data_IF_947449394035
#
_entry.id   IF_947449394035
#
_cell.length_a   1.000
_cell.length_b   1.000
_cell.length_c   1.000
_cell.angle_alpha   90.00
_cell.angle_beta   90.00
_cell.angle_gamma   90.00
#
_symmetry.space_group_name_H-M   'P 1'
#
loop_
_entity.id
_entity.type
_entity.pdbx_description
1 polymer ?
#
# COMPACT_ATOMS: atom_id res chain seq x y z
N UNK A 1 11.94 17.80 -14.52
CA UNK A 1 11.28 18.55 -13.15
C UNK A 1 10.33 17.17 -12.29
N UNK A 2 9.94 16.17 -13.16
CA UNK A 2 9.37 15.18 -12.00
C UNK A 2 10.26 13.80 -11.46
N UNK A 3 11.63 14.43 -11.77
CA UNK A 3 11.80 13.13 -10.60
C UNK A 3 12.54 13.53 -9.57
N UNK A 4 12.86 14.93 -9.06
CA UNK A 4 12.80 15.62 -8.19
C UNK A 4 12.02 15.26 -6.84
N UNK A 5 10.39 15.70 -7.64
CA UNK A 5 9.71 15.23 -6.04
C UNK A 5 10.14 13.60 -5.23
N UNK A 6 9.71 13.15 -6.61
CA UNK A 6 9.87 11.22 -6.15
C UNK A 6 11.01 10.69 -5.25
N UNK A 7 11.93 11.82 -5.59
CA UNK A 7 13.68 11.50 -4.54
C UNK A 7 13.31 12.26 -3.37
N UNK A 8 12.24 13.56 -3.20
CA UNK A 8 12.37 14.11 -2.08
C UNK A 8 11.52 13.37 -0.94
N UNK A 9 10.34 12.73 -1.47
CA UNK A 9 9.48 11.62 -0.74
C UNK A 9 10.60 10.64 -0.39
N UNK A 10 11.46 9.80 -1.18
CA UNK A 10 11.89 9.12 -1.00
C UNK A 10 13.03 9.01 0.32
N UNK A 11 13.69 10.07 0.05
CA UNK A 11 14.83 10.26 0.94
C UNK A 11 13.91 10.89 2.35
N UNK A 12 12.33 11.40 2.43
CA UNK A 12 11.87 11.84 3.80
C UNK A 12 11.59 10.32 4.28
N UNK A 13 11.10 9.50 2.79
CA UNK A 13 10.35 8.22 3.86
C UNK A 13 11.10 7.37 4.68
N UNK A 14 12.19 7.37 3.84
CA UNK A 14 14.08 6.30 4.54
C UNK A 14 14.52 6.89 5.72
N UNK A 15 14.52 8.67 5.95
CA UNK A 15 15.17 8.73 6.99
C UNK A 15 14.41 8.54 7.93
N UNK A 16 12.98 8.82 7.88
CA UNK A 16 11.78 8.66 9.45
C UNK A 16 11.68 7.09 9.70
N UNK A 17 11.89 6.66 8.44
CA UNK A 17 11.81 5.43 8.35
C UNK A 17 13.30 4.50 9.29
N UNK A 18 14.26 4.51 9.05
CA UNK A 18 15.42 4.39 9.78
C UNK A 18 15.51 4.87 11.24
N UNK A 19 15.14 6.48 11.35
CA UNK A 19 15.37 6.70 12.58
C UNK A 19 13.98 5.99 13.52
N UNK A 20 13.03 5.47 12.88
CA UNK A 20 11.99 4.15 13.79
C UNK A 20 12.61 3.20 14.04
N UNK A 21 13.29 2.66 12.91
CA UNK A 21 14.02 1.37 12.81
C UNK A 21 15.23 1.81 14.43
N UNK A 22 16.01 2.04 13.99
CA UNK A 22 17.30 2.95 15.06
C UNK A 22 16.42 2.70 16.48
N UNK A 23 15.63 3.55 16.86
CA UNK A 23 15.05 3.79 17.74
C UNK A 23 14.46 2.23 18.73
N UNK A 24 13.11 1.24 17.22
CA UNK A 24 12.86 0.09 17.68
C UNK A 24 14.25 -0.95 18.22
N UNK A 25 15.62 -0.48 17.46
CA UNK A 25 16.54 -1.36 17.78
C UNK A 25 17.17 -1.40 19.27
N UNK A 26 17.04 -0.19 19.61
CA UNK A 26 17.62 0.34 21.09
C UNK A 26 16.35 0.16 21.90
N UNK A 27 15.03 0.05 21.77
CA UNK A 27 14.53 -0.38 22.76
C UNK A 27 13.50 -1.52 23.12
N UNK A 28 14.08 -2.52 22.02
CA UNK A 28 14.04 -4.08 22.02
C UNK A 28 15.28 -4.37 22.94
N UNK A 29 16.46 -3.74 23.15
CA UNK A 29 17.79 -4.00 23.52
C UNK A 29 18.46 -5.61 23.92
N UNK A 30 17.37 -6.58 24.46
CA UNK A 30 17.51 -8.07 24.29
C UNK A 30 16.90 -8.51 23.35
N UNK A 31 17.80 -8.95 22.29
CA UNK A 31 16.53 -9.00 21.11
C UNK A 31 16.10 -10.78 20.82
N UNK A 32 15.14 -10.56 21.40
CA UNK A 32 14.21 -11.93 21.18
C UNK A 32 13.62 -12.26 20.10
N UNK A 33 14.90 -13.22 19.64
CA UNK A 33 14.56 -13.51 17.97
C UNK A 33 13.12 -14.04 18.02
N UNK A 34 12.25 -14.16 18.51
CA UNK A 34 10.46 -14.32 17.91
C UNK A 34 10.03 -13.05 17.52
N UNK A 35 10.60 -12.16 17.47
CA UNK A 35 10.07 -10.77 16.41
C UNK A 35 10.81 -10.59 15.48
N UNK A 36 11.71 -11.44 15.11
CA UNK A 36 12.26 -11.19 14.14
C UNK A 36 12.17 -13.40 13.76
N UNK A 37 11.23 -13.63 14.04
CA UNK A 37 11.32 -15.18 13.64
C UNK A 37 10.57 -15.51 12.75
N UNK A 38 10.44 -16.82 11.76
CA UNK A 38 9.27 -17.04 10.58
C UNK A 38 8.36 -16.53 11.35
N UNK A 39 7.94 -16.96 12.82
CA UNK A 39 6.24 -16.59 12.85
C UNK A 39 6.20 -15.76 12.85
N UNK A 40 6.68 -14.00 13.23
CA UNK A 40 6.74 -12.99 12.93
C UNK A 40 6.49 -12.32 11.58
N UNK A 41 7.49 -12.93 10.71
CA UNK A 41 8.06 -12.75 9.61
C UNK A 41 6.01 -13.64 9.29
N UNK A 42 6.27 -14.77 8.94
CA UNK A 42 4.60 -15.55 8.33
C UNK A 42 3.10 -14.56 8.59
N UNK A 43 2.96 -13.85 9.41
CA UNK A 43 1.62 -13.37 10.74
C UNK A 43 1.85 -11.92 9.76
N UNK A 44 2.85 -10.75 9.93
CA UNK A 44 2.90 -9.75 8.61
C UNK A 44 2.94 -10.26 7.34
N UNK A 45 3.94 -10.98 6.39
CA UNK A 45 3.18 -11.51 5.52
C UNK A 45 1.73 -11.84 4.78
N UNK A 46 1.54 -12.76 5.92
CA UNK A 46 -0.21 -13.43 5.70
C UNK A 46 -1.21 -12.17 6.23
N UNK A 47 -1.17 -10.79 7.23
CA UNK A 47 -1.37 -9.87 6.51
C UNK A 47 -1.55 -8.85 5.35
N UNK A 48 -0.50 -8.63 4.98
CA UNK A 48 0.13 -8.25 3.23
C UNK A 48 -0.65 -8.72 2.24
N UNK A 49 -0.69 -10.39 1.98
CA UNK A 49 -1.36 -11.12 0.60
C UNK A 49 -2.60 -11.16 1.00
N UNK A 50 -3.46 -11.33 2.50
CA UNK A 50 -4.66 -10.96 2.01
C UNK A 50 -5.08 -10.26 2.13
N UNK A 51 -3.89 -8.87 2.32
CA UNK A 51 -5.19 -7.80 2.51
C UNK A 51 -4.77 -6.99 0.83
N UNK A 52 -3.72 -7.39 0.18
CA UNK A 52 -3.50 -7.29 -1.17
C UNK A 52 -2.28 -6.52 -0.73
N UNK A 53 -1.33 -6.15 -2.12
CA UNK A 53 0.38 -5.83 -2.22
C UNK A 53 0.04 -4.11 -2.87
N UNK A 54 -0.15 -3.31 -1.99
CA UNK A 54 0.05 -1.66 -2.04
C UNK A 54 -1.28 -0.81 -2.01
N UNK A 55 -2.39 -1.43 -1.01
CA UNK A 55 -3.31 -0.77 -0.06
C UNK A 55 -3.48 -0.93 1.15
N UNK A 56 -3.10 0.53 1.28
CA UNK A 56 -3.24 0.60 2.59
C UNK A 56 -4.59 -0.14 3.68
N UNK A 57 -5.79 0.65 3.09
CA UNK A 57 -6.69 0.47 3.47
C UNK A 57 -6.89 -1.39 4.10
N UNK A 58 -7.02 -2.36 2.94
CA UNK A 58 -6.70 -3.19 2.58
C UNK A 58 -6.10 -4.39 3.50
N UNK A 59 -4.75 -3.94 3.67
CA UNK A 59 -4.13 -4.32 5.36
C UNK A 59 -4.78 -4.10 6.36
N UNK A 60 -5.37 -3.12 6.83
CA UNK A 60 -5.79 -2.41 8.04
C UNK A 60 -6.70 -3.47 8.34
N UNK A 61 -7.71 -3.67 7.32
CA UNK A 61 -8.96 -4.92 6.91
C UNK A 61 -8.59 -6.44 7.38
N UNK A 62 -7.38 -6.58 7.16
CA UNK A 62 -6.91 -7.78 7.45
C UNK A 62 -6.58 -8.20 8.32
N UNK A 63 -5.77 -7.15 9.01
CA UNK A 63 -5.23 -7.92 10.71
C UNK A 63 -6.03 -8.10 11.73
N UNK A 64 -6.99 -8.07 12.19
CA UNK A 64 -8.05 -8.70 12.83
C UNK A 64 -8.45 -9.90 12.37
N UNK A 65 -8.35 -10.42 11.01
CA UNK A 65 -8.88 -11.53 10.62
C UNK A 65 -7.86 -12.82 10.47
N UNK A 66 -6.42 -11.76 9.97
CA UNK A 66 -5.50 -12.73 10.02
C UNK A 66 -5.05 -13.01 11.58
N UNK A 67 -5.16 -11.97 12.36
CA UNK A 67 -5.07 -12.12 13.94
C UNK A 67 -5.68 -13.11 14.32
N UNK A 68 -7.06 -12.97 14.18
CA UNK A 68 -7.92 -14.28 14.89
C UNK A 68 -7.34 -15.47 13.99
N UNK A 69 -7.28 -15.63 12.73
CA UNK A 69 -6.88 -16.80 12.09
C UNK A 69 -5.83 -17.77 12.98
N UNK A 70 -4.59 -16.45 13.66
CA UNK A 70 -3.31 -16.73 14.06
C UNK A 70 -3.73 -17.76 15.67
N UNK A 71 -4.29 -16.48 16.36
CA UNK A 71 -5.32 -16.96 17.27
C UNK A 71 -5.52 -18.59 17.45
N UNK A 72 -6.59 -19.08 16.50
CA UNK A 72 -7.33 -20.12 16.67
C UNK A 72 -5.85 -21.20 15.94
N UNK A 73 -5.34 -21.18 15.50
CA UNK A 73 -3.70 -21.87 15.26
C UNK A 73 -3.06 -21.72 16.45
N UNK A 74 -2.75 -21.26 17.37
CA UNK A 74 -2.07 -20.29 18.43
C UNK A 74 -1.62 -21.69 19.82
N UNK A 75 -2.83 -22.64 19.97
CA UNK A 75 -2.88 -23.95 20.77
C UNK A 75 -1.94 -25.12 20.23
N UNK A 76 -1.97 -24.97 19.13
CA UNK A 76 -0.83 -26.27 18.29
C UNK A 76 0.52 -26.31 18.01
N UNK A 77 1.16 -24.91 18.80
CA UNK A 77 2.62 -25.28 18.99
C UNK A 77 3.40 -25.11 17.60
N UNK A 78 3.89 -25.85 17.12
CA UNK A 78 4.76 -26.18 15.72
C UNK A 78 3.81 -26.52 14.97
N UNK A 79 2.89 -27.07 14.66
CA UNK A 79 1.85 -26.82 13.92
C UNK A 79 1.45 -25.39 13.38
N UNK A 80 1.43 -24.64 14.38
CA UNK A 80 1.06 -23.38 13.91
C UNK A 80 1.93 -22.74 12.45
N UNK A 81 3.30 -22.90 12.54
CA UNK A 81 4.32 -22.21 11.68
C UNK A 81 4.01 -23.04 10.03
N UNK A 82 3.81 -23.91 10.30
CA UNK A 82 3.52 -25.11 9.06
C UNK A 82 1.91 -24.93 8.69
N UNK A 83 0.90 -24.79 9.13
CA UNK A 83 -0.54 -24.20 9.00
C UNK A 83 -1.13 -22.48 8.48
N UNK A 84 -0.06 -21.75 9.30
CA UNK A 84 0.04 -20.67 8.23
C UNK A 84 0.84 -20.27 7.34
N UNK A 85 1.84 -21.16 6.77
CA UNK A 85 2.69 -21.16 5.98
C UNK A 85 1.92 -21.93 4.62
N UNK A 86 0.74 -22.97 5.23
CA UNK A 86 -0.47 -23.49 4.25
C UNK A 86 -1.13 -22.50 4.07
N UNK A 87 -1.39 -21.81 4.86
CA UNK A 87 -3.11 -20.77 4.46
C UNK A 87 -2.52 -19.82 3.77
N UNK A 88 -1.12 -19.32 3.83
CA UNK A 88 -0.35 -18.31 2.95
C UNK A 88 -0.66 -18.95 1.39
N UNK A 89 0.22 -19.87 1.05
CA UNK A 89 0.10 -20.93 0.47
C UNK A 89 -0.97 -20.55 -0.77
N UNK A 90 -1.94 -20.89 0.43
CA UNK A 90 -3.50 -21.19 -0.36
C UNK A 90 -4.13 -19.68 -0.65
N UNK A 91 -3.88 -18.53 0.30
CA UNK A 91 -4.28 -17.22 -0.24
C UNK A 91 -3.10 -16.66 -1.38
N UNK A 92 -2.40 -17.50 -1.34
CA UNK A 92 -1.27 -16.97 -2.94
C UNK A 92 -1.96 -17.29 -3.99
N UNK A 93 -1.95 -19.01 -3.93
CA UNK A 93 -3.11 -19.43 -4.96
C UNK A 93 -4.53 -19.13 -5.14
N UNK A 94 -5.47 -18.78 -4.50
CA UNK A 94 -6.42 -18.73 -4.68
C UNK A 94 -7.02 -16.78 -4.45
N UNK A 95 -5.77 -16.09 -4.04
CA UNK A 95 -6.25 -14.62 -4.11
C UNK A 95 -5.31 -13.95 -5.16
N UNK A 96 -5.31 -14.63 -6.30
CA UNK A 96 -4.14 -13.56 -7.14
C UNK A 96 -4.12 -12.27 -7.20
N UNK A 97 -4.86 -11.63 -6.69
CA UNK A 97 -5.42 -10.19 -6.92
C UNK A 97 -5.75 -9.58 -5.09
N UNK A 98 -5.73 -10.67 -4.54
CA UNK A 98 -5.71 -10.30 -3.05
C UNK A 98 -7.37 -9.82 -2.70
N UNK A 99 -7.89 -9.81 -1.39
CA UNK A 99 -9.18 -9.34 -1.24
C UNK A 99 -9.37 -7.48 -1.43
N UNK A 100 -8.50 -7.18 -1.40
CA UNK A 100 -8.33 -5.83 -2.10
C UNK A 100 -8.40 -5.68 -3.32
N UNK A 101 -8.39 -6.41 -3.92
CA UNK A 101 -8.92 -6.04 -5.49
C UNK A 101 -10.09 -6.37 -6.18
N UNK A 102 -10.78 -7.29 -5.30
CA UNK A 102 -12.26 -7.91 -5.56
C UNK A 102 -13.09 -6.46 -4.52
N UNK A 103 -12.57 -5.90 -3.15
CA UNK A 103 -13.17 -4.86 -2.36
C UNK A 103 -13.10 -3.29 -3.39
N UNK A 104 -11.60 -3.36 -3.81
CA UNK A 104 -11.20 -2.19 -5.05
C UNK A 104 -12.46 -1.91 -5.96
N UNK A 105 -12.30 -3.23 -6.75
CA UNK A 105 -13.61 -3.13 -7.80
C UNK A 105 -15.14 -2.78 -7.04
N UNK A 106 -15.07 -3.14 -5.84
CA UNK A 106 -16.58 -2.93 -5.44
C UNK A 106 -16.70 -1.55 -4.92
N UNK A 107 -15.86 -0.82 -4.51
CA UNK A 107 -15.83 0.79 -3.70
C UNK A 107 -15.14 1.90 -4.81
N UNK A 108 -14.67 1.05 -5.86
CA UNK A 108 -14.87 2.11 -7.42
C UNK A 108 -16.20 2.32 -7.99
N UNK A 109 -16.93 0.98 -7.50
CA UNK A 109 -18.46 1.45 -8.08
C UNK A 109 -19.20 2.38 -7.63
N UNK A 110 -18.93 3.38 -6.46
CA UNK A 110 -19.29 3.93 -5.20
C UNK A 110 -18.62 5.36 -6.17
N UNK A 111 -20.47 6.66 -5.95
CA UNK A 111 -20.02 7.87 -6.87
C UNK A 111 -19.38 8.58 -6.89
N UNK A 112 -18.04 8.29 -5.94
CA UNK A 112 -17.27 9.62 -5.42
C UNK A 112 -16.22 9.61 -6.69
N UNK A 113 -16.06 8.79 -7.24
CA UNK A 113 -14.75 9.03 -8.59
C UNK A 113 -15.07 10.48 -9.69
N UNK A 114 -16.94 10.34 -9.68
CA UNK A 114 -16.42 11.49 -10.37
C UNK A 114 -16.42 13.31 -9.87
N UNK A 115 -15.57 13.16 -8.59
CA UNK A 115 -15.03 14.65 -8.21
C UNK A 115 -13.52 14.67 -8.23
N UNK A 116 -12.98 14.09 -9.10
CA UNK A 116 -11.80 14.41 -10.03
C UNK A 116 -12.40 15.23 -11.18
N UNK A 117 -13.43 16.36 -11.32
CA UNK A 117 -13.31 17.05 -12.41
C UNK A 117 -11.74 17.40 -12.55
N UNK A 118 -11.72 17.62 -14.01
CA UNK A 118 -10.73 18.33 -14.91
C UNK A 118 -10.61 19.65 -14.47
N UNK A 119 -9.29 20.06 -13.54
CA UNK A 119 -8.40 20.90 -14.26
C UNK A 119 -7.70 20.58 -15.27
N UNK A 120 -8.70 21.29 -15.98
CA UNK A 120 -7.76 21.61 -17.62
C UNK A 120 -7.94 23.05 -17.22
N UNK A 121 -6.40 23.36 -17.51
CA UNK A 121 -6.31 24.50 -17.51
C UNK A 121 -7.25 25.11 -18.63
N UNK A 122 -8.13 26.10 -18.32
CA UNK A 122 -8.35 26.60 -19.67
C UNK A 122 -7.38 27.03 -20.69
N UNK A 123 -7.76 26.71 -22.10
CA UNK A 123 -7.08 27.62 -23.03
C UNK A 123 -7.14 29.04 -23.01
N UNK A 124 -5.93 29.44 -22.56
CA UNK A 124 -5.72 30.81 -23.21
C UNK A 124 -5.65 30.81 -24.95
N UNK A 125 -6.69 30.62 -25.31
CA UNK A 125 -7.53 31.97 -25.37
C UNK A 125 -6.35 33.28 -25.44
N UNK A 126 -5.34 33.21 -26.22
CA UNK A 126 -4.93 34.45 -27.59
C UNK A 126 -5.60 33.63 -28.58
N UNK A 127 -6.89 33.82 -29.22
CA UNK A 127 -7.63 35.23 -29.00
C UNK A 127 -6.46 35.76 -30.31
N UNK A 128 -6.54 35.23 -31.46
CA UNK A 128 -6.85 36.19 -32.56
C UNK A 128 -8.26 36.53 -32.31
N UNK A 129 -8.40 37.73 -33.00
CA UNK A 129 -8.93 38.42 -34.13
C UNK A 129 -8.35 39.49 -34.31
N UNK A 130 -8.23 39.93 -35.67
CA UNK A 130 -8.26 41.51 -36.33
C UNK A 130 -7.27 42.21 -36.75
N UNK A 131 -7.21 41.44 -37.83
CA UNK A 131 -7.54 42.74 -39.07
C UNK A 131 -7.48 44.30 -38.85
N UNK A 132 -5.74 44.77 -39.00
CA UNK A 132 -5.18 45.83 -39.76
C UNK A 132 -4.26 45.88 -40.63
N UNK A 133 -4.66 46.43 -41.88
CA UNK A 133 -3.88 46.29 -43.38
C UNK A 133 -2.71 47.54 -42.28
N UNK A 134 -2.46 47.31 -43.39
CA UNK A 134 -1.24 48.65 -44.31
C UNK A 134 -0.22 48.35 -44.69
N UNK A 135 -0.40 47.89 -46.53
CA UNK A 135 0.60 47.69 -47.58
C UNK A 135 1.67 48.59 -47.64
N UNK A 136 2.31 48.87 -48.17
CA UNK A 136 3.43 48.28 -49.68
C UNK A 136 4.69 48.91 -49.45
N UNK A 137 5.97 48.36 -50.04
CA UNK A 137 6.73 48.81 -51.24
C UNK A 137 8.12 47.72 -51.20
#
# INVERSE_FOLDING_TARGET
MHFRNRLLVLVGAGTLTGVSGAFYAHYVSSVSPKILGLDTFLLVFGMMIIGGIGRFPGVVWSAPLVTAANELLRDTGYLRLIGFGCLIIFAVLFLREGLAGTIHRAWIRGPWSRRCGARRPPGSQFDHPHDQGEAPS
#
